data_IF_162254483422
#
_entry.id   IF_162254483422
#
_cell.length_a   1.000
_cell.length_b   1.000
_cell.length_c   1.000
_cell.angle_alpha   90.00
_cell.angle_beta   90.00
_cell.angle_gamma   90.00
#
_symmetry.space_group_name_H-M   'P 1'
#
loop_
_entity.id
_entity.type
_entity.pdbx_description
1 polymer ?
#
# COMPACT_ATOMS: atom_id res chain seq x y z
N UNK A 1 34.67 46.97 34.99
CA UNK A 1 34.85 47.02 33.46
C UNK A 1 34.19 45.45 33.06
N UNK A 2 33.25 45.53 32.60
CA UNK A 2 32.25 45.12 31.37
C UNK A 2 31.93 43.39 31.83
N UNK A 3 30.72 43.30 32.04
CA UNK A 3 30.04 42.28 31.63
C UNK A 3 29.59 42.08 29.97
N UNK A 4 30.24 40.99 29.36
CA UNK A 4 29.37 40.24 28.13
C UNK A 4 28.23 39.56 27.94
N UNK A 5 27.35 40.23 27.72
CA UNK A 5 26.11 39.21 28.02
C UNK A 5 25.98 39.26 25.98
N UNK A 6 26.10 37.91 25.35
CA UNK A 6 26.06 37.46 24.48
C UNK A 6 24.65 37.92 23.65
N UNK A 7 24.07 38.23 22.94
CA UNK A 7 23.04 38.25 22.33
C UNK A 7 22.69 37.54 21.12
N UNK A 8 21.82 36.40 21.45
CA UNK A 8 21.88 35.10 20.53
C UNK A 8 20.47 35.73 19.85
N UNK A 9 20.41 35.69 18.57
CA UNK A 9 19.83 36.34 17.89
C UNK A 9 18.73 34.84 17.79
N UNK A 10 17.15 34.95 17.79
CA UNK A 10 16.24 33.64 17.76
C UNK A 10 15.49 33.64 16.65
N UNK A 11 15.82 34.86 15.37
CA UNK A 11 14.75 35.00 14.39
C UNK A 11 14.53 33.76 13.28
N UNK A 12 16.39 33.43 13.40
CA UNK A 12 16.43 32.71 11.50
C UNK A 12 15.74 31.29 11.76
N UNK A 13 14.89 30.62 13.19
CA UNK A 13 14.58 29.28 13.30
C UNK A 13 12.94 29.03 12.72
N UNK A 14 12.33 30.45 12.71
CA UNK A 14 10.69 30.68 12.77
C UNK A 14 10.53 30.90 11.40
N UNK A 15 10.97 31.24 10.78
CA UNK A 15 10.91 31.32 8.97
C UNK A 15 10.32 30.46 8.43
N UNK A 16 11.32 29.04 8.60
CA UNK A 16 11.49 27.58 7.90
C UNK A 16 10.62 26.78 8.29
N UNK A 17 9.64 27.00 9.62
CA UNK A 17 8.71 26.28 10.03
C UNK A 17 7.04 26.57 9.57
N UNK A 18 7.39 28.11 9.25
CA UNK A 18 6.02 28.80 8.12
C UNK A 18 5.89 28.59 6.39
N UNK A 19 7.05 28.50 6.00
CA UNK A 19 7.06 28.07 4.73
C UNK A 19 6.50 26.57 4.12
N UNK A 20 5.95 25.78 4.81
CA UNK A 20 5.49 24.47 4.19
C UNK A 20 4.46 23.92 5.09
N UNK A 21 3.88 24.69 6.34
CA UNK A 21 2.31 24.36 6.71
C UNK A 21 1.38 24.38 5.52
N UNK A 22 1.20 23.39 4.62
CA UNK A 22 0.39 23.61 4.37
C UNK A 22 -0.89 23.18 4.74
N UNK A 23 -2.14 23.89 5.00
CA UNK A 23 -3.31 23.49 6.06
C UNK A 23 -3.55 22.10 5.43
N UNK A 24 -3.84 21.38 6.73
CA UNK A 24 -4.61 20.13 6.43
C UNK A 24 -5.72 19.83 5.73
N UNK A 25 -5.67 19.21 4.79
CA UNK A 25 -6.81 18.60 3.63
C UNK A 25 -8.10 18.69 4.29
N UNK A 26 -8.66 19.24 3.65
CA UNK A 26 -10.29 19.56 4.08
C UNK A 26 -10.58 18.29 4.32
N UNK A 27 -11.60 18.17 5.80
CA UNK A 27 -12.62 17.06 6.12
C UNK A 27 -13.50 17.18 5.34
N UNK A 28 -13.90 15.62 4.65
CA UNK A 28 -15.29 15.62 4.18
C UNK A 28 -15.96 14.76 5.23
N UNK A 29 -17.58 15.27 5.10
CA UNK A 29 -18.58 14.86 5.82
C UNK A 29 -18.58 13.34 5.11
N UNK A 30 -18.86 12.40 5.54
CA UNK A 30 -19.25 11.01 4.96
C UNK A 30 -21.30 11.34 4.83
N UNK A 31 -21.51 11.91 3.95
CA UNK A 31 -22.86 11.98 3.65
C UNK A 31 -23.32 10.58 2.77
N UNK A 32 -24.92 10.45 2.75
CA UNK A 32 -25.14 8.90 2.11
C UNK A 32 -25.22 8.70 1.15
N UNK A 33 -25.35 10.07 0.20
CA UNK A 33 -24.72 10.13 -1.18
C UNK A 33 -23.00 9.07 -1.26
N UNK A 34 -22.17 9.83 -0.45
CA UNK A 34 -20.70 9.71 -0.93
C UNK A 34 -20.56 8.05 -0.31
N UNK A 35 -21.27 7.60 0.82
CA UNK A 35 -21.22 6.60 1.19
C UNK A 35 -21.96 5.46 0.17
N UNK A 36 -23.09 5.69 -0.38
CA UNK A 36 -24.00 4.65 -1.31
C UNK A 36 -22.59 4.48 -2.55
N UNK A 37 -21.83 5.58 -3.09
CA UNK A 37 -21.25 5.72 -4.36
C UNK A 37 -19.85 4.63 -3.88
N UNK A 38 -19.24 4.92 -2.80
CA UNK A 38 -18.35 4.32 -2.12
C UNK A 38 -18.88 2.86 -2.08
N UNK A 39 -20.02 2.23 -1.66
CA UNK A 39 -20.48 0.99 -1.81
C UNK A 39 -20.34 0.01 -3.22
N UNK A 40 -20.74 1.27 -4.06
CA UNK A 40 -20.59 0.64 -5.48
C UNK A 40 -19.00 0.63 -6.01
N UNK A 41 -18.20 1.15 -5.26
CA UNK A 41 -16.78 1.29 -5.79
C UNK A 41 -16.27 0.26 -5.23
N UNK A 42 -16.12 0.01 -4.06
CA UNK A 42 -15.62 -1.26 -3.12
C UNK A 42 -16.01 -2.43 -3.51
N UNK A 43 -17.52 -2.78 -4.44
CA UNK A 43 -17.93 -3.82 -5.05
C UNK A 43 -17.11 -4.21 -6.84
N UNK A 44 -17.25 -2.74 -7.06
CA UNK A 44 -16.55 -2.87 -8.80
C UNK A 44 -14.65 -2.81 -8.03
N UNK A 45 -14.25 -2.31 -7.39
CA UNK A 45 -12.83 -2.79 -7.22
C UNK A 45 -12.36 -3.96 -6.73
N UNK A 46 -13.73 -4.96 -5.76
CA UNK A 46 -13.38 -6.18 -5.49
C UNK A 46 -13.48 -7.05 -6.64
N UNK A 47 -14.25 -6.71 -8.07
CA UNK A 47 -14.65 -7.81 -9.12
C UNK A 47 -13.10 -7.19 -10.22
N UNK A 48 -12.68 -6.35 -9.97
CA UNK A 48 -11.52 -5.90 -10.51
C UNK A 48 -10.25 -6.55 -9.83
N UNK A 49 -10.32 -6.66 -8.85
CA UNK A 49 -8.74 -7.42 -7.96
C UNK A 49 -8.57 -8.61 -8.49
N UNK A 50 -10.37 -9.33 -8.72
CA UNK A 50 -9.99 -10.74 -8.74
C UNK A 50 -9.29 -11.46 -10.34
N UNK A 51 -9.33 -10.16 -11.32
CA UNK A 51 -8.56 -10.38 -12.29
C UNK A 51 -7.11 -10.21 -12.54
N UNK A 52 -6.59 -10.37 -11.40
CA UNK A 52 -5.11 -9.97 -11.39
C UNK A 52 -4.22 -11.45 -10.61
N UNK A 53 -3.00 -11.45 -10.94
CA UNK A 53 -2.57 -12.62 -10.18
C UNK A 53 -1.91 -12.76 -9.03
N UNK A 54 -3.05 -13.06 -8.13
CA UNK A 54 -2.55 -12.95 -6.43
C UNK A 54 -1.27 -13.02 -5.56
N UNK A 55 -0.20 -13.57 -6.30
CA UNK A 55 0.63 -13.78 -5.65
C UNK A 55 1.61 -12.60 -6.34
N UNK A 56 1.58 -11.70 -7.34
CA UNK A 56 2.61 -10.80 -7.89
C UNK A 56 2.02 -9.43 -7.21
N UNK A 57 2.71 -8.39 -7.18
CA UNK A 57 2.52 -7.14 -6.66
C UNK A 57 2.28 -6.25 -8.20
N UNK A 58 1.26 -5.90 -8.02
CA UNK A 58 0.61 -4.92 -9.26
C UNK A 58 0.79 -3.18 -8.88
N UNK A 59 1.87 -2.48 -9.52
CA UNK A 59 2.26 -1.53 -9.05
C UNK A 59 1.41 -0.32 -9.27
N UNK A 60 -0.04 -0.30 -10.28
CA UNK A 60 -0.53 -0.45 -10.92
C UNK A 60 -1.88 0.36 -9.70
N UNK A 61 -2.09 -0.67 -9.10
CA UNK A 61 -3.16 -1.46 -8.28
C UNK A 61 -2.81 -0.62 -6.82
N UNK A 62 -1.52 -1.08 -6.27
CA UNK A 62 -1.41 0.12 -5.15
C UNK A 62 -0.85 1.15 -5.50
N UNK A 63 -0.73 1.80 -6.45
CA UNK A 63 -0.48 3.06 -6.05
C UNK A 63 -2.49 4.04 -5.96
N UNK A 64 -3.14 3.20 -6.95
CA UNK A 64 -4.71 3.15 -6.77
C UNK A 64 -5.14 3.12 -5.15
N UNK A 65 -4.74 2.35 -4.83
CA UNK A 65 -5.25 1.70 -3.49
C UNK A 65 -4.69 2.97 -2.49
N UNK A 66 -3.63 3.89 -2.75
CA UNK A 66 -3.35 4.55 -1.80
C UNK A 66 -3.27 5.71 -1.91
N UNK A 67 -3.66 6.12 -3.36
CA UNK A 67 -4.66 7.17 -3.60
C UNK A 67 -6.22 7.42 -2.86
N UNK A 68 -7.08 6.25 -3.19
CA UNK A 68 -8.07 5.49 -3.11
C UNK A 68 -7.90 5.93 -1.83
N UNK A 69 -7.11 5.16 -0.46
CA UNK A 69 -7.33 5.10 0.86
C UNK A 69 -6.90 6.37 1.59
N UNK A 70 -5.85 7.21 0.61
CA UNK A 70 -5.57 8.87 0.97
C UNK A 70 -7.04 9.63 1.45
N UNK A 71 -8.05 9.13 0.13
CA UNK A 71 -8.72 9.82 -0.09
C UNK A 71 -10.32 9.53 0.89
N UNK A 72 -10.33 8.06 1.49
CA UNK A 72 -11.10 7.66 2.18
C UNK A 72 -10.98 8.38 4.06
N UNK A 73 -9.37 8.32 4.15
CA UNK A 73 -9.22 9.15 5.33
C UNK A 73 -9.59 10.40 5.64
N UNK A 74 -9.91 11.22 4.64
CA UNK A 74 -10.59 12.73 4.48
C UNK A 74 -11.70 12.63 5.35
N UNK A 75 -12.74 11.48 4.93
CA UNK A 75 -13.73 11.65 5.79
C UNK A 75 -13.92 11.36 7.04
N UNK A 76 -14.58 12.44 8.13
CA UNK A 76 -14.58 12.15 9.33
C UNK A 76 -14.96 11.01 9.93
N UNK A 77 -15.97 10.22 9.14
CA UNK A 77 -16.73 9.03 10.17
C UNK A 77 -15.55 8.13 9.58
N UNK A 78 -14.58 7.78 8.65
CA UNK A 78 -13.79 6.78 8.34
C UNK A 78 -12.57 7.25 8.94
N UNK A 79 -11.96 8.79 9.02
CA UNK A 79 -10.69 8.68 9.35
C UNK A 79 -10.14 7.49 10.38
N UNK A 80 -11.27 7.51 11.93
CA UNK A 80 -10.77 7.01 13.13
C UNK A 80 -11.01 5.41 12.82
N UNK A 81 -11.84 4.86 12.08
CA UNK A 81 -10.65 3.78 11.88
C UNK A 81 -10.34 2.58 10.74
N UNK A 82 -9.52 3.68 9.75
CA UNK A 82 -9.03 3.46 8.89
C UNK A 82 -7.34 4.41 9.45
N UNK A 83 -7.28 5.32 10.35
CA UNK A 83 -6.38 5.51 10.85
C UNK A 83 -4.63 4.18 10.86
N UNK A 84 -5.37 3.18 11.39
CA UNK A 84 -4.35 2.20 11.54
C UNK A 84 -4.19 1.13 10.37
N UNK A 85 -5.09 1.33 9.12
CA UNK A 85 -4.40 0.58 7.97
C UNK A 85 -3.74 1.90 7.36
N UNK A 86 -2.29 0.90 7.41
CA UNK A 86 -1.26 1.24 6.57
C UNK A 86 -1.29 1.42 4.90
N UNK A 87 -0.69 1.98 4.22
CA UNK A 87 -0.49 2.26 2.59
C UNK A 87 -0.18 0.74 1.64
N UNK A 88 -0.63 0.60 0.73
CA UNK A 88 0.05 -0.43 0.31
C UNK A 88 1.57 -0.54 -0.27
N UNK A 89 2.45 -1.56 -0.31
CA UNK A 89 3.92 -1.36 -0.57
C UNK A 89 4.46 -1.31 -2.35
N UNK A 90 4.32 -0.73 -3.30
CA UNK A 90 4.27 -0.71 -5.19
C UNK A 90 5.94 -1.16 -4.66
N UNK A 91 6.64 -2.19 -4.38
CA UNK A 91 7.72 -2.68 -4.74
C UNK A 91 7.77 -4.37 -5.49
N UNK A 92 8.14 -4.04 -6.84
CA UNK A 92 7.70 -4.87 -7.62
C UNK A 92 9.54 -5.94 -7.30
N UNK A 93 9.20 -7.00 -8.02
CA UNK A 93 10.51 -7.98 -8.38
C UNK A 93 11.80 -7.17 -8.97
N UNK A 94 11.14 -7.01 -10.30
CA UNK A 94 11.94 -6.39 -11.24
C UNK A 94 12.89 -4.56 -10.45
N UNK A 95 12.31 -3.96 -9.47
CA UNK A 95 12.60 -3.22 -8.31
C UNK A 95 13.89 -3.87 -7.69
N UNK A 96 13.41 -4.98 -6.81
CA UNK A 96 14.36 -5.44 -6.21
C UNK A 96 15.47 -5.52 -7.06
N UNK A 97 15.68 -6.74 -7.93
CA UNK A 97 16.54 -6.99 -8.95
C UNK A 97 17.38 -5.84 -9.22
N UNK A 98 16.90 -4.73 -9.80
CA UNK A 98 17.48 -3.64 -10.39
C UNK A 98 18.32 -2.43 -9.29
N UNK A 99 17.56 -2.68 -8.03
CA UNK A 99 18.60 -2.39 -6.62
C UNK A 99 19.68 -2.96 -6.47
N UNK A 100 19.66 -4.24 -7.15
CA UNK A 100 21.15 -5.46 -6.35
C UNK A 100 21.76 -4.84 -7.76
N UNK A 101 21.32 -4.89 -9.05
CA UNK A 101 22.64 -4.57 -10.05
C UNK A 101 23.24 -3.48 -10.02
N UNK A 102 21.83 -2.38 -9.39
CA UNK A 102 23.07 -1.04 -9.04
C UNK A 102 23.93 -0.83 -7.84
N UNK A 103 23.82 -2.02 -6.84
CA UNK A 103 24.74 -2.28 -5.94
C UNK A 103 25.79 -2.88 -5.95
N UNK A 104 25.56 -3.85 -6.87
CA UNK A 104 26.93 -4.57 -7.79
C UNK A 104 27.51 -3.59 -8.63
N UNK A 105 27.04 -3.05 -9.46
CA UNK A 105 27.61 -2.02 -10.23
C UNK A 105 28.40 -0.79 -9.07
N UNK A 106 27.85 -0.79 -7.81
CA UNK A 106 28.73 0.56 -7.32
C UNK A 106 30.05 -0.46 -6.67
N UNK A 107 29.77 -1.42 -6.12
CA UNK A 107 30.76 -2.29 -5.71
C UNK A 107 32.03 -2.61 -6.93
N UNK A 108 31.87 -2.84 -7.89
CA UNK A 108 32.44 -2.97 -9.26
C UNK A 108 33.71 -2.11 -9.39
N UNK A 109 32.61 -0.58 -9.43
CA UNK A 109 33.16 0.07 -9.81
C UNK A 109 34.68 0.58 -8.40
N UNK A 110 34.00 0.60 -6.77
CA UNK A 110 34.97 0.41 -6.10
C UNK A 110 36.45 0.11 -5.69
N UNK A 111 36.42 -1.42 -6.31
CA UNK A 111 37.24 -2.44 -6.46
C UNK A 111 38.86 -1.56 -7.08
N UNK A 112 39.50 -1.54 -6.17
CA UNK A 112 40.97 -1.04 -6.75
C UNK A 112 41.12 -1.96 -8.34
N UNK A 113 42.00 -1.65 -9.18
CA UNK A 113 42.09 -1.81 -9.94
C UNK A 113 43.08 -3.10 -10.50
N UNK A 114 43.81 -3.44 -9.21
CA UNK A 114 44.69 -4.90 -9.78
C UNK A 114 43.57 -6.20 -8.62
N UNK A 115 42.35 -6.47 -9.25
CA UNK A 115 41.44 -7.92 -8.26
C UNK A 115 42.34 -8.90 -9.31
N UNK A 116 42.36 -9.43 -8.56
CA UNK A 116 42.91 -11.21 -8.99
C UNK A 116 41.66 -11.75 -9.54
N UNK A 117 42.20 -12.87 -10.33
CA UNK A 117 41.44 -13.40 -11.46
C UNK A 117 40.67 -14.44 -10.83
N UNK A 118 40.96 -14.60 -9.10
CA UNK A 118 39.92 -15.32 -8.71
C UNK A 118 39.23 -14.82 -8.00
N UNK A 119 39.19 -13.57 -7.27
CA UNK A 119 38.24 -12.82 -6.93
C UNK A 119 37.26 -12.35 -8.08
N UNK A 120 37.81 -12.21 -8.82
CA UNK A 120 36.93 -11.45 -10.11
C UNK A 120 35.62 -12.74 -10.35
N UNK A 121 35.90 -13.92 -10.56
CA UNK A 121 35.54 -15.00 -10.77
C UNK A 121 34.65 -15.28 -10.00
N UNK A 122 35.00 -15.02 -8.48
CA UNK A 122 34.18 -15.59 -7.12
C UNK A 122 32.87 -14.26 -7.09
N UNK A 123 33.58 -13.29 -7.40
CA UNK A 123 32.25 -11.60 -7.32
C UNK A 123 31.19 -11.98 -8.83
N UNK A 124 31.27 -12.03 -9.83
CA UNK A 124 30.53 -12.60 -10.83
C UNK A 124 29.96 -14.06 -10.65
N UNK A 125 30.35 -14.61 -9.74
CA UNK A 125 29.49 -16.16 -8.95
C UNK A 125 28.61 -15.42 -8.29
N UNK A 126 28.98 -14.47 -7.52
CA UNK A 126 28.00 -14.06 -6.36
C UNK A 126 26.79 -13.54 -7.09
N UNK A 127 27.28 -12.64 -8.10
CA UNK A 127 26.14 -11.67 -8.59
C UNK A 127 25.19 -12.65 -9.16
N UNK A 128 25.46 -13.60 -9.58
CA UNK A 128 24.26 -14.28 -10.59
C UNK A 128 23.49 -15.05 -9.69
N UNK A 129 24.40 -15.47 -8.71
CA UNK A 129 23.55 -16.17 -8.07
C UNK A 129 22.48 -15.61 -6.89
N UNK A 130 23.03 -14.29 -6.56
CA UNK A 130 22.18 -13.21 -5.49
C UNK A 130 21.02 -12.96 -6.55
N UNK A 131 21.32 -12.89 -7.59
CA UNK A 131 20.13 -12.22 -9.04
C UNK A 131 18.88 -13.77 -8.88
N UNK A 132 19.41 -14.65 -8.82
CA UNK A 132 18.86 -16.09 -9.26
C UNK A 132 17.81 -16.05 -7.47
N UNK A 133 18.73 -15.74 -6.41
CA UNK A 133 18.17 -15.97 -4.77
C UNK A 133 17.36 -15.32 -4.65
N UNK A 134 16.77 -14.16 -5.64
CA UNK A 134 15.39 -13.13 -5.75
C UNK A 134 14.35 -14.12 -5.92
N UNK A 135 14.38 -14.47 -6.71
CA UNK A 135 13.37 -15.13 -7.38
C UNK A 135 12.51 -16.21 -6.32
N UNK A 136 13.62 -16.32 -5.52
CA UNK A 136 13.44 -17.64 -4.68
C UNK A 136 11.72 -17.01 -3.38
N UNK A 137 12.34 -15.90 -3.23
CA UNK A 137 11.72 -14.28 -1.83
C UNK A 137 10.05 -14.23 -2.58
N UNK A 138 9.37 -14.74 -1.98
CA UNK A 138 8.19 -14.11 -2.33
C UNK A 138 7.88 -12.83 -2.50
N UNK A 139 7.17 -12.50 -3.00
CA UNK A 139 6.88 -10.91 -3.46
C UNK A 139 6.00 -9.97 -2.20
N UNK A 140 5.45 -10.47 -1.10
CA UNK A 140 4.69 -10.29 -0.14
C UNK A 140 5.88 -9.80 1.24
N UNK A 141 7.21 -10.63 1.18
CA UNK A 141 8.00 -10.10 2.08
C UNK A 141 8.63 -8.49 1.51
N UNK A 142 8.06 -8.12 0.49
CA UNK A 142 8.55 -6.32 0.48
C UNK A 142 7.78 -5.90 -0.51
N UNK A 143 6.68 -6.59 -1.31
CA UNK A 143 5.99 -5.47 -1.49
C UNK A 143 4.47 -6.25 -1.21
N UNK A 144 3.18 -5.38 -1.36
CA UNK A 144 2.15 -5.72 -1.11
C UNK A 144 1.40 -6.06 -2.60
N UNK A 145 1.78 -7.67 -2.27
CA UNK A 145 0.85 -8.20 -3.30
C UNK A 145 -0.80 -8.43 -3.37
N UNK A 146 -1.44 -8.59 -4.37
CA UNK A 146 -2.87 -8.55 -4.87
C UNK A 146 -3.57 -8.64 -3.72
N UNK A 147 -3.10 -10.50 -3.23
CA UNK A 147 -3.89 -11.02 -1.98
C UNK A 147 -3.77 -9.89 -0.81
N UNK A 148 -3.05 -9.24 -0.79
CA UNK A 148 -2.63 -8.77 0.63
C UNK A 148 -3.58 -7.10 0.65
N UNK A 149 -3.63 -6.50 -0.89
CA UNK A 149 -4.03 -5.59 -1.12
C UNK A 149 -5.90 -5.96 -0.89
N UNK A 150 -6.16 -7.08 -1.49
CA UNK A 150 -7.83 -7.40 -1.23
C UNK A 150 -7.76 -7.47 0.24
N UNK A 151 -6.87 -8.07 1.33
CA UNK A 151 -7.36 -8.12 2.62
C UNK A 151 -7.38 -6.97 2.98
N UNK A 152 -6.84 -5.83 2.90
CA UNK A 152 -6.28 -4.33 2.90
C UNK A 152 -8.17 -3.48 2.60
N UNK A 153 -8.38 -3.90 1.52
CA UNK A 153 -9.61 -3.46 0.64
C UNK A 153 -10.64 -4.30 1.53
N UNK A 154 -11.00 -5.62 1.76
CA UNK A 154 -11.55 -6.29 2.56
C UNK A 154 -11.61 -4.93 3.92
N UNK A 155 -10.89 -4.86 4.56
CA UNK A 155 -10.98 -3.87 5.83
C UNK A 155 -11.67 -2.68 5.68
N UNK A 156 -11.47 -2.14 4.45
CA UNK A 156 -12.47 -0.88 4.14
C UNK A 156 -13.81 -1.27 4.07
N UNK A 157 -13.92 -2.67 3.40
CA UNK A 157 -15.26 -2.54 3.41
C UNK A 157 -16.38 -3.22 4.61
N UNK A 158 -15.08 -4.06 5.50
CA UNK A 158 -15.95 -3.96 6.93
C UNK A 158 -16.15 -3.25 7.38
N UNK A 159 -15.30 -2.35 7.59
CA UNK A 159 -15.60 -1.11 8.20
C UNK A 159 -17.15 0.14 7.56
N UNK A 160 -17.07 -0.11 6.94
CA UNK A 160 -18.24 0.29 6.13
C UNK A 160 -19.40 -0.18 6.42
N UNK A 161 -19.23 -1.46 6.46
CA UNK A 161 -20.20 -2.33 6.63
C UNK A 161 -20.93 -1.94 8.64
N UNK A 162 -19.78 -1.92 9.51
CA UNK A 162 -20.37 -1.68 10.80
C UNK A 162 -20.76 -0.31 10.76
N UNK A 163 -20.51 0.45 9.49
CA UNK A 163 -21.12 2.15 10.07
C UNK A 163 -22.72 2.06 9.04
N UNK A 164 -22.93 1.36 8.37
CA UNK A 164 -24.16 1.27 7.62
C UNK A 164 -24.71 0.59 9.09
N UNK A 165 -24.32 -0.81 9.60
CA UNK A 165 -25.06 -1.28 10.55
C UNK A 165 -25.43 -0.56 11.98
N UNK A 166 -24.62 0.21 12.29
CA UNK A 166 -24.60 1.29 13.23
C UNK A 166 -26.02 2.36 12.76
N UNK A 167 -26.55 2.43 12.25
CA UNK A 167 -27.83 3.55 11.79
C UNK A 167 -27.13 4.56 11.12
N UNK A 168 -26.02 4.85 11.16
CA UNK A 168 -25.36 6.37 11.37
C UNK A 168 -26.19 7.25 9.79
N UNK A 169 -26.08 6.77 9.33
CA UNK A 169 -26.01 7.43 7.67
C UNK A 169 -27.55 7.75 7.53
N UNK A 170 -28.43 7.32 8.44
CA UNK A 170 -30.51 7.91 8.39
C UNK A 170 -30.44 7.13 6.65
N UNK A 171 -30.39 5.96 5.82
CA UNK A 171 -30.68 5.35 4.78
C UNK A 171 -32.14 5.35 4.61
N UNK A 172 -32.82 6.20 3.54
CA UNK A 172 -34.27 5.11 2.99
C UNK A 172 -33.77 3.51 3.03
N UNK A 173 -34.76 2.92 3.34
CA UNK A 173 -34.74 1.21 3.58
C UNK A 173 -34.28 0.72 2.17
N UNK A 174 -34.41 1.19 0.93
CA UNK A 174 -33.87 0.78 -0.42
C UNK A 174 -32.55 1.25 -0.48
N UNK A 175 -32.26 2.35 0.03
CA UNK A 175 -30.41 2.56 -0.14
C UNK A 175 -29.70 1.59 0.68
N UNK A 176 -30.39 1.38 1.83
CA UNK A 176 -30.08 0.68 2.76
C UNK A 176 -29.44 -0.38 2.40
N UNK A 177 -30.69 -1.76 1.76
CA UNK A 177 -30.30 -2.43 1.36
C UNK A 177 -29.39 -2.94 0.13
N UNK A 178 -29.89 -2.02 -0.93
CA UNK A 178 -28.92 -1.76 -1.82
C UNK A 178 -27.22 -1.64 -1.47
N UNK A 179 -27.07 -0.57 -0.57
CA UNK A 179 -25.46 -0.58 -0.33
C UNK A 179 -24.74 -1.75 0.75
N UNK A 180 -26.03 -2.26 1.20
CA UNK A 180 -25.55 -3.33 2.33
C UNK A 180 -25.24 -4.89 1.13
N UNK A 181 -25.65 -4.71 0.28
CA UNK A 181 -25.74 -5.55 -0.94
C UNK A 181 -24.57 -5.51 -1.68
N UNK A 182 -23.65 -4.35 -1.99
CA UNK A 182 -22.92 -4.05 -2.76
C UNK A 182 -21.60 -4.66 -1.92
N UNK A 183 -21.78 -3.99 -0.30
CA UNK A 183 -20.82 -4.35 0.58
C UNK A 183 -20.76 -5.96 0.92
N UNK A 184 -21.53 -6.57 1.12
CA UNK A 184 -21.78 -7.86 1.57
C UNK A 184 -20.85 -8.68 -0.10
N UNK A 185 -21.35 -8.49 -1.18
CA UNK A 185 -21.24 -8.88 -2.63
C UNK A 185 -19.70 -8.70 -3.02
N UNK A 186 -18.96 -7.41 -2.44
CA UNK A 186 -17.52 -7.01 -2.07
C UNK A 186 -16.64 -8.00 -1.02
N UNK A 187 -17.32 -7.86 0.00
CA UNK A 187 -16.78 -8.77 1.02
C UNK A 187 -16.78 -10.30 0.70
N UNK A 188 -18.13 -10.97 -0.10
CA UNK A 188 -17.76 -12.43 -0.43
C UNK A 188 -16.70 -12.32 -1.13
N UNK A 189 -16.64 -11.51 -2.34
CA UNK A 189 -15.33 -11.09 -3.71
C UNK A 189 -14.50 -11.67 -2.88
N UNK A 190 -13.44 -10.24 -1.84
CA UNK A 190 -12.59 -10.77 -1.51
C UNK A 190 -12.34 -11.64 -0.78
N UNK A 191 -12.80 -12.38 0.16
CA UNK A 191 -13.07 -13.08 1.10
C UNK A 191 -12.35 -14.88 -0.20
N UNK A 192 -13.24 -14.89 -0.95
CA UNK A 192 -13.69 -16.26 -2.10
C UNK A 192 -11.78 -15.79 -2.72
N UNK A 193 -11.55 -15.02 -3.25
CA UNK A 193 -10.40 -15.43 -3.46
C UNK A 193 -9.00 -14.73 -2.84
N UNK A 194 -8.99 -14.27 -1.44
CA UNK A 194 -7.70 -14.61 -0.33
C UNK A 194 -7.94 -15.90 -0.09
N UNK A 195 -9.06 -16.61 0.19
CA UNK A 195 -9.08 -18.51 -0.06
C UNK A 195 -8.59 -19.05 -0.67
N UNK A 196 -8.91 -18.70 -1.92
CA UNK A 196 -7.98 -19.43 -3.08
C UNK A 196 -6.94 -19.38 -3.32
N UNK A 197 -6.29 -17.99 -2.96
CA UNK A 197 -4.83 -17.83 -2.86
C UNK A 197 -4.11 -18.55 -1.83
N UNK A 198 -4.87 -19.02 -0.68
CA UNK A 198 -4.23 -19.83 0.26
C UNK A 198 -4.61 -21.27 0.47
N UNK A 199 -5.06 -22.07 -1.33
CA UNK A 199 -5.62 -23.14 -1.05
C UNK A 199 -4.42 -24.29 -2.16
N UNK A 200 -3.80 -25.12 -1.21
CA UNK A 200 -2.48 -26.35 -1.91
C UNK A 200 -3.54 -26.44 -3.63
N UNK A 201 -2.50 -26.56 -4.51
CA UNK A 201 -3.16 -26.89 -6.18
C UNK A 201 -3.30 -28.38 -5.76
N UNK A 202 -5.18 -28.66 -5.71
CA UNK A 202 -5.13 -29.74 -5.57
C UNK A 202 -5.94 -30.24 -6.81
N UNK A 203 -5.69 -29.64 -8.18
CA UNK A 203 -5.64 -30.07 -8.93
C UNK A 203 -4.89 -31.20 -9.72
N UNK A 204 -5.06 -32.25 -10.66
CA UNK A 204 -4.33 -33.01 -11.23
C UNK A 204 -3.69 -31.37 -12.28
N UNK A 205 -2.04 -32.30 -12.53
CA UNK A 205 -1.24 -31.85 -13.21
C UNK A 205 -1.10 -31.94 -14.49
N UNK A 206 -2.13 -31.20 -15.56
CA UNK A 206 -2.25 -31.70 -17.25
C UNK A 206 -0.69 -30.97 -17.60
#
# INVERSE_FOLDING_TARGET
MHRRVVHRSPRVNRLFTLLHRSPPPPTLTLDRRAFYELAAECRAYATELANYDQHRVNLKQCHRFNAWLAYLKRYDRLHPQLATLSGARPIARWQVVTLMVILWLFIALALPGRVSQQLATLMMGSWLLSIVAVFFIPESIYGTTIELLEGKVLRVVDVLLEILESGAMEFTEAAFFKARENLLAARHELRQQIDLAHRPPNGPIL
#
